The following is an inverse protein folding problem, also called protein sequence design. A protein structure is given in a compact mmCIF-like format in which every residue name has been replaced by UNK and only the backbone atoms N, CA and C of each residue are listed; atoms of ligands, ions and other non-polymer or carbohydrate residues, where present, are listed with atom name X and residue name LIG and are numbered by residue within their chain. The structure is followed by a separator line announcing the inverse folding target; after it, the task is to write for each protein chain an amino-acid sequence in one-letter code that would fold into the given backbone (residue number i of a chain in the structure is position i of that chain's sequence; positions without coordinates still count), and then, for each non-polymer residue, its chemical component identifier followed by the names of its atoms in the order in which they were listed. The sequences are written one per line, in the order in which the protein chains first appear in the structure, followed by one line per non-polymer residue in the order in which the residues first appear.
data_IF_897542044574
#
_entry.id   IF_897542044574
#
_cell.length_a   1.000
_cell.length_b   1.000
_cell.length_c   1.000
_cell.angle_alpha   90.00
_cell.angle_beta   90.00
_cell.angle_gamma   90.00
#
_symmetry.space_group_name_H-M   'P 1'
#
loop_
_entity.id
_entity.type
_entity.pdbx_description
1 polymer ?
#
# COMPACT_ATOMS: atom_id res chain seq x y z
N UNK A 1 8.54 22.26 -18.22
CA UNK A 1 8.09 21.23 -17.27
C UNK A 1 9.07 21.22 -16.19
N UNK A 2 8.34 21.80 -14.65
CA UNK A 2 9.11 21.42 -13.97
C UNK A 2 8.00 21.48 -12.88
N UNK A 3 7.21 20.69 -12.72
CA UNK A 3 6.56 20.47 -11.60
C UNK A 3 6.83 19.64 -10.61
N UNK A 4 8.21 19.01 -10.04
CA UNK A 4 8.42 18.03 -9.35
C UNK A 4 9.47 18.64 -8.57
N UNK A 5 9.46 20.40 -8.22
CA UNK A 5 11.18 20.64 -7.40
C UNK A 5 10.24 21.11 -6.62
N UNK A 6 9.21 21.59 -6.17
CA UNK A 6 8.04 22.50 -5.51
C UNK A 6 7.80 21.80 -4.27
N UNK A 7 7.57 20.71 -3.94
CA UNK A 7 6.95 20.02 -2.50
C UNK A 7 8.04 19.95 -1.83
N UNK A 8 8.85 20.36 -1.63
CA UNK A 8 10.25 20.43 -0.91
C UNK A 8 9.79 22.18 0.09
N UNK A 9 9.29 22.09 0.55
CA UNK A 9 8.36 23.05 1.50
C UNK A 9 9.31 23.30 2.57
N UNK A 10 10.75 23.58 2.48
CA UNK A 10 11.77 24.42 3.29
C UNK A 10 10.64 25.44 3.91
N UNK A 11 10.35 25.35 5.11
CA UNK A 11 9.90 26.36 5.93
C UNK A 11 11.12 26.17 7.00
N UNK A 12 12.21 26.82 6.65
CA UNK A 12 13.43 27.10 7.73
C UNK A 12 12.44 28.10 8.91
N UNK A 13 12.18 27.16 10.18
CA UNK A 13 12.42 28.20 11.36
C UNK A 13 12.00 27.35 12.58
N UNK A 14 13.41 26.83 13.44
CA UNK A 14 13.43 25.69 14.91
C UNK A 14 14.36 24.72 14.00
N UNK A 15 15.26 25.42 15.16
CA UNK A 15 16.38 24.26 15.47
C UNK A 15 15.95 23.26 15.99
N UNK A 16 16.80 22.43 16.51
CA UNK A 16 16.37 21.17 16.90
C UNK A 16 15.23 20.07 16.49
N UNK A 17 15.23 19.60 15.47
CA UNK A 17 14.50 18.32 15.41
C UNK A 17 15.77 17.64 14.96
N UNK A 18 16.45 16.72 16.27
CA UNK A 18 17.75 15.61 16.16
C UNK A 18 17.26 14.70 15.69
N UNK A 19 17.82 13.98 14.97
CA UNK A 19 17.94 12.26 15.09
C UNK A 19 16.89 11.14 15.83
N UNK A 20 15.76 11.51 16.23
CA UNK A 20 14.99 10.57 17.55
C UNK A 20 14.78 9.80 16.80
N UNK A 21 14.69 8.17 16.67
CA UNK A 21 14.45 7.34 16.77
C UNK A 21 12.81 6.84 16.31
N UNK A 22 12.08 6.85 15.45
CA UNK A 22 11.08 6.61 15.04
C UNK A 22 10.48 5.23 15.61
N UNK A 23 9.71 5.34 17.15
CA UNK A 23 8.87 4.76 17.46
C UNK A 23 7.71 3.68 17.07
N UNK A 24 7.61 3.01 16.12
CA UNK A 24 6.38 2.32 15.70
C UNK A 24 5.28 2.30 16.19
N UNK A 25 3.85 2.90 16.07
CA UNK A 25 2.57 2.80 16.90
C UNK A 25 2.03 1.95 16.34
N UNK A 26 2.55 0.22 16.75
CA UNK A 26 2.35 -1.37 16.73
C UNK A 26 0.69 -1.15 16.64
N UNK A 27 -0.11 -0.73 17.67
CA UNK A 27 -1.45 -1.19 17.22
C UNK A 27 -2.44 -0.37 16.21
N UNK A 28 -2.13 1.05 15.90
CA UNK A 28 -2.20 1.47 14.42
C UNK A 28 -1.92 1.07 13.28
N UNK A 29 -0.41 0.38 13.45
CA UNK A 29 -0.03 -0.28 11.93
C UNK A 29 -0.92 -1.60 11.77
N UNK A 30 -1.13 -2.30 13.10
CA UNK A 30 -2.24 -3.58 12.82
C UNK A 30 -3.58 -3.37 12.33
N UNK A 31 -4.11 -2.76 12.52
CA UNK A 31 -5.33 -1.81 11.92
C UNK A 31 -5.22 -1.76 10.79
N UNK A 32 -4.22 -0.95 9.91
CA UNK A 32 -3.75 -0.11 8.78
C UNK A 32 -3.42 -1.65 8.25
N UNK A 33 -2.64 -2.25 8.62
CA UNK A 33 -2.63 -4.02 7.73
C UNK A 33 -3.81 -4.41 7.75
N UNK A 34 -4.41 -4.54 8.73
CA UNK A 34 -5.80 -5.75 8.47
C UNK A 34 -6.34 -4.80 7.26
N UNK A 35 -6.64 -3.89 7.20
CA UNK A 35 -7.22 -3.04 6.23
C UNK A 35 -6.30 -2.89 4.71
N UNK A 36 -5.30 -3.22 4.30
CA UNK A 36 -4.90 -3.56 2.86
C UNK A 36 -4.49 -4.75 2.78
N UNK A 37 -4.65 -5.95 3.89
CA UNK A 37 -4.83 -7.18 3.55
C UNK A 37 -6.49 -7.72 2.76
N UNK A 38 -7.54 -7.29 3.83
CA UNK A 38 -8.67 -7.14 3.44
C UNK A 38 -8.83 -6.73 1.73
N UNK A 39 -8.83 -5.48 1.39
CA UNK A 39 -8.06 -4.57 0.00
C UNK A 39 -7.98 -5.59 -0.71
N UNK A 40 -6.61 -5.90 -0.98
CA UNK A 40 -5.93 -6.84 -1.40
C UNK A 40 -6.27 -8.49 -1.73
N UNK A 41 -7.46 -8.85 -0.97
CA UNK A 41 -7.76 -10.47 -0.76
C UNK A 41 -9.48 -10.18 -1.73
N UNK A 42 -9.62 -8.58 -1.43
CA UNK A 42 -10.95 -8.28 -2.40
C UNK A 42 -11.06 -8.13 -3.82
N UNK A 43 -9.58 -7.17 -3.68
CA UNK A 43 -9.36 -7.54 -5.29
C UNK A 43 -8.67 -8.23 -5.72
N UNK A 44 -8.26 -9.57 -5.47
CA UNK A 44 -7.79 -10.63 -5.83
C UNK A 44 -8.75 -11.74 -6.13
N UNK A 45 -9.59 -11.60 -5.11
CA UNK A 45 -10.80 -12.91 -5.44
C UNK A 45 -12.15 -12.49 -7.05
N UNK A 46 -11.83 -10.81 -6.78
CA UNK A 46 -12.31 -9.88 -7.73
C UNK A 46 -12.15 -10.62 -9.14
N UNK A 47 -10.82 -10.13 -9.23
CA UNK A 47 -10.02 -10.72 -10.50
C UNK A 47 -10.51 -12.06 -10.60
N UNK A 48 -10.29 -13.30 -10.11
CA UNK A 48 -10.46 -14.40 -10.48
C UNK A 48 -12.46 -14.22 -11.16
N UNK A 49 -13.37 -14.12 -10.47
CA UNK A 49 -14.34 -13.48 -11.14
C UNK A 49 -14.68 -13.03 -12.28
N UNK A 50 -13.90 -12.15 -13.05
CA UNK A 50 -13.92 -10.99 -13.81
C UNK A 50 -13.50 -11.69 -15.36
N UNK A 51 -12.24 -13.08 -14.75
CA UNK A 51 -11.26 -12.90 -15.87
C UNK A 51 -10.50 -14.51 -15.80
N UNK A 52 -10.67 -14.99 -16.30
CA UNK A 52 -10.28 -16.64 -16.07
C UNK A 52 -8.38 -16.46 -15.83
N UNK A 53 -7.72 -17.31 -15.11
CA UNK A 53 -6.38 -17.47 -14.56
C UNK A 53 -5.30 -18.34 -16.01
N UNK A 54 -5.89 -19.04 -16.87
CA UNK A 54 -5.22 -19.23 -17.83
C UNK A 54 -4.61 -18.58 -18.56
N UNK A 55 -4.98 -17.05 -18.76
CA UNK A 55 -4.07 -15.80 -19.23
C UNK A 55 -2.46 -15.96 -18.03
N UNK A 56 -1.63 -16.24 -18.37
CA UNK A 56 -0.31 -15.98 -17.75
C UNK A 56 -0.06 -14.66 -17.08
N UNK A 57 0.12 -13.46 -17.58
CA UNK A 57 -0.18 -11.96 -17.22
C UNK A 57 -1.12 -11.96 -16.19
N UNK A 58 -2.43 -12.26 -17.00
CA UNK A 58 -3.30 -11.81 -15.39
C UNK A 58 -3.20 -13.11 -14.17
N UNK A 59 -2.59 -14.53 -14.46
CA UNK A 59 -2.12 -14.79 -13.27
C UNK A 59 -0.95 -14.44 -12.17
N UNK A 60 -0.49 -13.91 -13.30
CA UNK A 60 0.83 -13.11 -12.32
C UNK A 60 0.24 -12.21 -11.14
N UNK A 61 -0.25 -11.40 -12.17
CA UNK A 61 -0.89 -10.24 -11.20
C UNK A 61 -1.84 -10.97 -10.16
N UNK A 62 -2.40 -11.52 -10.26
CA UNK A 62 -3.27 -12.12 -9.72
C UNK A 62 -2.29 -12.93 -8.25
N UNK A 63 -1.06 -13.57 -8.18
CA UNK A 63 -0.68 -14.14 -7.50
C UNK A 63 0.31 -13.19 -6.61
N UNK A 64 0.24 -12.02 -7.49
CA UNK A 64 1.34 -11.31 -6.35
C UNK A 64 0.43 -10.36 -5.57
N UNK A 65 -1.04 -10.25 -5.94
CA UNK A 65 -1.64 -9.90 -4.45
C UNK A 65 -1.67 -10.31 -3.76
N UNK A 66 -2.03 -11.75 -4.08
CA UNK A 66 -2.41 -12.80 -3.09
C UNK A 66 -1.35 -13.37 -1.97
N UNK A 67 -0.20 -12.95 -2.86
CA UNK A 67 1.25 -13.04 -2.09
C UNK A 67 0.96 -11.71 -0.89
N UNK A 68 0.91 -10.49 -1.29
CA UNK A 68 1.08 -9.04 -0.43
C UNK A 68 0.33 -9.38 0.64
N UNK A 69 -1.29 -9.74 0.51
CA UNK A 69 -1.97 -9.69 1.48
C UNK A 69 -1.57 -10.90 2.50
N UNK A 70 -0.61 -11.70 1.95
CA UNK A 70 -0.15 -13.01 2.94
C UNK A 70 0.47 -11.88 3.68
N UNK A 71 1.71 -11.55 3.23
CA UNK A 71 2.69 -10.72 4.05
C UNK A 71 1.90 -9.59 4.66
N UNK A 72 1.35 -8.57 4.38
CA UNK A 72 0.61 -7.91 5.33
C UNK A 72 -0.35 -8.47 6.44
N UNK A 73 -0.78 -9.48 6.37
CA UNK A 73 -0.94 -10.84 7.25
C UNK A 73 -0.05 -10.71 8.52
N UNK A 74 1.09 -11.41 7.88
CA UNK A 74 2.29 -11.99 8.51
C UNK A 74 2.66 -10.58 9.17
N UNK A 75 3.13 -9.23 8.38
CA UNK A 75 3.48 -8.10 8.98
C UNK A 75 2.34 -7.63 10.27
N UNK A 76 0.92 -7.75 9.79
CA UNK A 76 0.00 -7.81 11.09
C UNK A 76 0.07 -8.11 12.47
N UNK A 77 0.25 -9.82 12.58
CA UNK A 77 0.70 -10.73 13.06
C UNK A 77 1.81 -10.53 13.81
N UNK A 78 3.34 -9.89 13.59
CA UNK A 78 4.11 -9.83 14.24
C UNK A 78 4.50 -7.90 14.91
N UNK A 79 5.33 -8.01 15.17
CA UNK A 79 5.86 -6.42 15.34
C UNK A 79 6.83 -6.13 14.08
N UNK A 80 6.03 -5.70 13.41
CA UNK A 80 6.51 -5.14 12.22
C UNK A 80 7.65 -4.16 12.31
N UNK A 81 8.62 -3.45 11.50
CA UNK A 81 9.93 -2.78 11.67
C UNK A 81 8.92 -1.99 10.29
N UNK A 82 9.85 -0.64 10.83
CA UNK A 82 9.67 0.68 9.36
C UNK A 82 9.80 0.12 8.06
N UNK A 83 11.07 -0.18 7.57
CA UNK A 83 11.18 -1.18 6.44
C UNK A 83 10.91 -2.07 6.26
N UNK A 84 9.95 -3.25 6.58
CA UNK A 84 8.78 -3.92 6.19
C UNK A 84 7.90 -3.31 5.78
N UNK A 85 7.11 -2.63 6.31
CA UNK A 85 5.81 -1.98 6.10
C UNK A 85 6.18 -0.87 4.96
N UNK A 86 7.52 -0.22 4.70
CA UNK A 86 7.97 0.45 3.58
C UNK A 86 8.46 -0.53 2.15
N UNK A 87 9.28 -1.27 2.53
CA UNK A 87 9.02 -2.42 1.50
C UNK A 87 7.89 -3.21 1.28
N UNK A 88 6.73 -3.10 1.83
CA UNK A 88 5.30 -3.51 1.28
C UNK A 88 4.73 -3.23 0.54
N UNK A 89 4.60 -1.41 1.07
CA UNK A 89 3.92 -0.29 0.49
C UNK A 89 4.46 -0.36 -1.21
N UNK A 90 6.13 -0.24 -1.21
CA UNK A 90 6.96 -0.05 -2.59
C UNK A 90 6.72 -1.63 -3.43
N UNK A 91 6.08 -2.46 -3.21
CA UNK A 91 5.58 -3.68 -3.63
C UNK A 91 4.19 -3.26 -4.34
N UNK A 92 3.44 -2.86 -3.68
CA UNK A 92 2.06 -2.28 -4.14
C UNK A 92 1.80 -1.69 -5.51
N UNK A 93 1.46 -2.05 -6.55
CA UNK A 93 0.99 -1.52 -7.84
C UNK A 93 -0.07 -1.15 -8.42
N UNK A 94 -0.56 -0.88 -8.53
CA UNK A 94 -1.79 -0.52 -9.35
C UNK A 94 -2.45 -2.04 -10.80
N UNK A 95 -3.30 -2.33 -10.48
CA UNK A 95 -3.83 -2.86 -11.80
C UNK A 95 -3.17 -2.02 -13.02
N UNK A 96 -4.26 -1.16 -12.96
CA UNK A 96 -4.56 -0.28 -14.18
C UNK A 96 -3.29 1.48 -13.87
N UNK A 97 -3.02 1.47 -14.72
CA UNK A 97 -1.98 3.00 -14.74
C UNK A 97 -2.75 4.22 -15.80
N UNK A 98 -3.21 3.22 -16.81
CA UNK A 98 -4.04 3.93 -18.09
C UNK A 98 -5.42 3.86 -18.49
N UNK A 99 -6.42 3.69 -19.60
CA UNK A 99 -7.52 3.30 -19.54
C UNK A 99 -8.18 2.09 -19.05
N UNK A 100 -9.09 1.84 -18.23
CA UNK A 100 -9.27 0.31 -17.95
C UNK A 100 -9.94 -0.39 -19.15
N UNK A 101 -9.60 -1.50 -19.24
CA UNK A 101 -10.57 -2.22 -20.19
C UNK A 101 -11.60 -2.77 -20.02
N UNK A 102 -12.51 -2.88 -21.24
CA UNK A 102 -13.91 -2.87 -20.88
C UNK A 102 -14.38 -3.96 -20.42
N UNK A 103 -15.03 -4.24 -19.24
CA UNK A 103 -15.55 -5.74 -18.71
C UNK A 103 -14.67 -5.79 -17.09
N UNK A 104 -13.82 -4.58 -16.96
CA UNK A 104 -12.89 -4.27 -15.61
C UNK A 104 -13.28 -3.51 -14.54
N UNK A 105 -14.34 -2.90 -15.03
CA UNK A 105 -14.17 -1.49 -14.58
C UNK A 105 -14.64 -1.75 -13.21
N UNK A 106 -15.27 -3.04 -12.72
CA UNK A 106 -15.60 -3.58 -11.53
C UNK A 106 -14.23 -3.33 -10.59
N UNK A 107 -12.84 -3.52 -10.98
CA UNK A 107 -11.50 -3.81 -10.25
C UNK A 107 -11.07 -2.55 -9.41
N UNK A 108 -11.71 -1.45 -10.58
CA UNK A 108 -11.45 0.32 -10.13
C UNK A 108 -11.56 0.01 -8.61
N UNK A 109 -12.35 0.42 -7.76
CA UNK A 109 -13.20 0.77 -6.84
C UNK A 109 -12.40 -0.10 -5.79
N UNK A 110 -11.85 -1.36 -5.94
CA UNK A 110 -10.83 -2.08 -5.26
C UNK A 110 -9.40 -1.55 -4.97
N UNK A 111 -8.89 -1.83 -6.79
CA UNK A 111 -7.31 -1.05 -6.55
C UNK A 111 -7.41 0.37 -5.82
N UNK A 112 -8.22 1.11 -5.83
CA UNK A 112 -8.32 2.35 -5.11
C UNK A 112 -8.65 2.37 -3.94
N UNK A 113 -9.32 1.36 -3.40
CA UNK A 113 -9.09 1.01 -2.10
C UNK A 113 -7.33 0.00 -1.40
N UNK A 114 -6.83 -0.87 -2.25
CA UNK A 114 -5.63 -0.91 -2.21
C UNK A 114 -4.45 -0.11 -2.17
N UNK A 115 -4.73 0.65 -2.56
CA UNK A 115 -3.56 2.12 -3.31
C UNK A 115 -3.62 2.83 -1.99
N UNK A 116 -5.07 3.10 -1.62
CA UNK A 116 -5.23 4.73 -0.66
C UNK A 116 -4.88 3.53 0.60
N UNK A 117 -4.96 2.29 0.94
CA UNK A 117 -4.40 1.35 2.22
C UNK A 117 -3.16 1.41 2.27
N UNK A 118 -2.09 1.18 1.19
CA UNK A 118 -0.61 1.28 0.96
C UNK A 118 0.14 2.86 1.54
N UNK A 119 -0.92 3.85 0.44
CA UNK A 119 -0.39 5.31 0.92
C UNK A 119 -0.23 5.42 2.18
N UNK A 120 -1.60 5.02 2.85
CA UNK A 120 -1.99 5.90 4.45
C UNK A 120 -0.76 4.33 5.57
N UNK A 121 -0.44 3.42 5.10
CA UNK A 121 1.18 3.03 5.89
C UNK A 121 2.16 3.45 5.32
N UNK A 122 2.32 3.97 3.74
CA UNK A 122 3.62 4.89 3.95
C UNK A 122 3.68 6.34 4.80
N UNK A 123 2.84 6.76 5.45
CA UNK A 123 2.61 7.97 5.99
C UNK A 123 3.41 7.68 7.37
N UNK A 124 4.32 8.94 7.55
CA UNK A 124 4.83 9.05 9.36
C UNK A 124 3.28 9.32 9.86
N UNK A 125 3.24 8.84 11.33
CA UNK A 125 2.01 8.67 11.81
C UNK A 125 2.35 9.81 12.47
N UNK A 126 1.61 10.95 13.65
CA UNK A 126 1.93 12.13 14.43
C UNK A 126 2.28 11.15 15.86
N UNK A 127 1.56 10.00 16.50
CA UNK A 127 2.66 9.23 17.24
C UNK A 127 3.90 8.53 17.19
N UNK A 128 4.01 8.61 15.65
CA UNK A 128 5.65 8.37 15.41
C UNK A 128 6.58 9.09 15.51
N UNK A 129 6.11 10.24 15.66
CA UNK A 129 7.00 11.73 15.55
C UNK A 129 7.92 12.33 16.41
N UNK A 130 7.95 11.41 17.45
CA UNK A 130 8.02 11.99 18.77
C UNK A 130 9.35 12.10 18.99
#
# INVERSE_FOLDING_TARGET
MSFLGKLFGRDRDGQDAEDRPIVIDVERRRTQLERLERALDALANQMRVVQSLDNPGWRGRFSEYERLAGEAMMARKSVPTREQLLDLVFEVRPLFTGPVPPGLESLVPLQDEVVKAAEDLRQLLPSERS
#
